data_IF_732991582409
#
_entry.id   IF_732991582409
#
_cell.length_a   1.000
_cell.length_b   1.000
_cell.length_c   1.000
_cell.angle_alpha   90.00
_cell.angle_beta   90.00
_cell.angle_gamma   90.00
#
_symmetry.space_group_name_H-M   'P 1'
#
loop_
_entity.id
_entity.type
_entity.pdbx_description
1 polymer ?
#
# COMPACT_ATOMS: atom_id res chain seq x y z
N UNK A 1 20.91 19.78 -4.34
CA UNK A 1 20.36 19.54 -4.73
C UNK A 1 19.26 19.67 -3.98
N UNK A 2 17.81 19.77 -4.09
CA UNK A 2 16.61 20.74 -3.29
C UNK A 2 15.25 19.96 -3.27
N UNK A 3 15.69 18.82 -3.24
CA UNK A 3 14.48 17.88 -2.96
C UNK A 3 14.28 17.82 -1.35
N UNK A 4 12.91 18.67 -0.72
CA UNK A 4 12.71 18.56 0.82
C UNK A 4 12.45 17.09 1.26
N UNK A 5 12.85 16.98 2.22
CA UNK A 5 12.91 15.62 3.26
C UNK A 5 10.90 14.90 3.13
N UNK A 6 10.06 15.83 2.79
CA UNK A 6 9.07 15.14 2.30
C UNK A 6 8.73 14.34 0.46
N UNK A 7 9.59 14.97 -0.46
CA UNK A 7 9.81 14.65 -1.68
C UNK A 7 10.52 13.02 -1.05
N UNK A 8 11.51 12.88 -0.61
CA UNK A 8 12.16 12.36 -0.26
C UNK A 8 11.96 10.69 0.56
N UNK A 9 11.08 11.10 1.45
CA UNK A 9 10.08 10.12 2.01
C UNK A 9 8.51 9.53 1.02
N UNK A 10 8.55 10.20 0.18
CA UNK A 10 7.48 9.62 -1.17
C UNK A 10 8.43 8.84 -1.69
N UNK A 11 9.40 8.70 -2.28
CA UNK A 11 10.29 7.89 -3.16
C UNK A 11 10.52 6.78 -2.38
N UNK A 12 10.07 5.59 -3.18
CA UNK A 12 10.49 4.21 -2.27
C UNK A 12 9.09 3.83 -1.83
N UNK A 13 7.81 4.42 -1.41
CA UNK A 13 7.34 4.49 -0.44
C UNK A 13 6.10 3.50 -1.22
N UNK A 14 5.44 2.68 -0.76
CA UNK A 14 4.30 1.99 -1.34
C UNK A 14 3.40 1.91 -0.27
N UNK A 15 1.67 2.17 -0.59
CA UNK A 15 0.56 1.95 -0.18
C UNK A 15 0.06 0.12 -0.38
N UNK A 16 0.11 -1.00 0.47
CA UNK A 16 -0.36 -1.82 0.11
C UNK A 16 -1.27 -2.29 0.77
N UNK A 17 -2.01 -2.77 -0.27
CA UNK A 17 -3.78 -3.12 0.23
C UNK A 17 -4.62 -4.49 -0.02
N UNK A 18 -5.50 -4.61 1.36
CA UNK A 18 -5.52 -6.47 1.31
C UNK A 18 -6.84 -6.05 1.59
N UNK A 19 -7.70 -7.14 1.64
CA UNK A 19 -8.90 -7.32 1.97
C UNK A 19 -9.00 -8.31 3.65
N UNK A 20 -9.52 -7.67 4.57
CA UNK A 20 -10.17 -8.40 6.14
C UNK A 20 -11.59 -8.79 5.76
N UNK A 21 -11.96 -9.65 5.45
CA UNK A 21 -13.17 -10.32 5.45
C UNK A 21 -14.37 -8.85 4.85
N UNK A 22 -13.50 -8.97 3.37
CA UNK A 22 -14.43 -7.88 2.72
C UNK A 22 -14.25 -6.74 2.96
N UNK A 23 -13.51 -6.26 4.10
CA UNK A 23 -13.67 -4.95 4.36
C UNK A 23 -11.35 -4.20 4.12
N UNK A 24 -11.77 -3.18 2.78
CA UNK A 24 -10.23 -3.03 3.09
C UNK A 24 -9.95 -2.28 3.97
N UNK A 25 -8.20 -2.68 3.92
CA UNK A 25 -7.29 -2.37 4.98
C UNK A 25 -5.45 -2.31 3.99
N UNK A 26 -4.83 -1.71 4.80
CA UNK A 26 -3.58 -1.26 3.82
C UNK A 26 -2.51 -0.90 5.44
N UNK A 27 -1.74 -0.61 4.66
CA UNK A 27 -0.45 0.05 5.22
C UNK A 27 0.51 0.71 4.36
N UNK A 28 1.49 1.31 4.59
CA UNK A 28 2.62 2.09 3.82
C UNK A 28 3.95 0.64 4.03
N UNK A 29 4.52 0.13 3.22
CA UNK A 29 5.62 -0.46 3.31
C UNK A 29 6.76 0.64 2.20
N UNK A 30 8.17 0.04 2.75
CA UNK A 30 9.30 0.41 1.82
C UNK A 30 10.52 -0.15 1.09
N UNK A 31 9.29 -1.09 1.38
CA UNK A 31 10.45 -2.85 0.71
C UNK A 31 9.61 -3.69 -0.59
N UNK A 32 10.04 -3.08 -1.60
CA UNK A 32 9.51 -3.98 -2.21
C UNK A 32 10.49 -4.37 -3.43
N UNK A 33 10.40 -5.25 -4.12
CA UNK A 33 11.34 -6.02 -5.23
C UNK A 33 10.80 -6.82 -5.86
N UNK A 34 11.36 -6.99 -7.44
CA UNK A 34 11.19 -7.94 -8.47
C UNK A 34 12.01 -9.22 -8.02
N UNK A 35 11.39 -10.33 -7.70
CA UNK A 35 12.88 -11.38 -7.44
C UNK A 35 12.85 -12.06 -9.03
N UNK A 36 12.14 -12.47 -9.69
CA UNK A 36 12.33 -13.18 -11.12
C UNK A 36 11.68 -11.86 -12.35
N UNK A 37 12.51 -12.24 -13.69
CA UNK A 37 12.01 -11.44 -15.10
C UNK A 37 10.74 -12.33 -15.39
N UNK A 38 10.80 -13.88 -15.43
CA UNK A 38 10.15 -14.66 -16.58
C UNK A 38 8.55 -14.66 -15.69
N UNK A 39 8.40 -14.94 -14.62
CA UNK A 39 7.53 -15.03 -13.72
C UNK A 39 7.22 -13.92 -12.90
N UNK A 40 6.81 -12.96 -12.92
CA UNK A 40 7.14 -11.67 -12.20
C UNK A 40 6.32 -12.42 -10.92
N UNK A 41 7.68 -12.28 -9.93
CA UNK A 41 7.63 -12.14 -8.47
C UNK A 41 7.63 -11.09 -7.79
N UNK A 42 6.74 -10.47 -7.39
CA UNK A 42 7.07 -9.19 -6.44
C UNK A 42 7.03 -9.22 -4.44
N UNK A 43 8.10 -9.42 -4.40
CA UNK A 43 8.35 -10.00 -2.79
C UNK A 43 8.24 -8.42 -2.07
N UNK A 44 7.32 -8.76 -1.01
CA UNK A 44 7.46 -7.17 -0.02
C UNK A 44 8.08 -7.57 1.13
N UNK A 45 8.27 -6.34 1.89
CA UNK A 45 8.43 -7.01 3.44
C UNK A 45 7.72 -6.06 4.21
N UNK A 46 7.19 -6.83 5.46
CA UNK A 46 6.29 -6.27 6.30
C UNK A 46 6.40 -6.82 7.62
N UNK A 47 6.24 -6.27 8.62
CA UNK A 47 6.49 -6.27 10.21
C UNK A 47 5.13 -7.33 10.60
N UNK A 48 5.53 -8.32 10.85
CA UNK A 48 4.57 -9.57 11.42
C UNK A 48 3.16 -8.88 12.85
N UNK A 49 4.14 -8.11 13.03
CA UNK A 49 3.03 -7.70 14.36
C UNK A 49 1.83 -6.57 13.33
N UNK A 50 1.98 -6.00 12.37
CA UNK A 50 1.22 -5.59 11.47
C UNK A 50 0.06 -5.89 11.25
N UNK A 51 -1.06 -5.19 11.52
CA UNK A 51 -2.65 -5.89 11.23
C UNK A 51 -2.72 -6.37 9.68
N UNK A 52 -2.33 -5.55 8.81
CA UNK A 52 -2.08 -5.59 7.41
C UNK A 52 -1.59 -7.10 6.85
N UNK A 53 -0.40 -7.51 7.49
CA UNK A 53 0.52 -8.50 7.65
C UNK A 53 -0.33 -9.99 7.78
N UNK A 54 -1.18 -9.91 8.75
CA UNK A 54 -2.32 -11.24 9.25
C UNK A 54 -3.49 -11.22 8.08
N UNK A 55 -3.75 -10.22 7.63
CA UNK A 55 -4.87 -9.92 6.84
C UNK A 55 -4.74 -10.14 5.08
N UNK A 56 -3.09 -9.86 4.57
CA UNK A 56 -2.69 -10.58 3.58
C UNK A 56 -2.20 -12.18 3.48
N UNK A 57 -1.65 -12.45 4.82
CA UNK A 57 -1.34 -14.03 5.00
C UNK A 57 -3.26 -14.38 4.98
N UNK A 58 -4.63 -14.12 5.10
CA UNK A 58 -5.49 -14.84 5.49
C UNK A 58 -6.07 -14.67 3.54
N UNK A 59 -5.86 -13.56 3.13
CA UNK A 59 -7.19 -13.47 1.95
C UNK A 59 -6.17 -13.53 0.90
N UNK A 60 -4.07 -14.02 1.14
CA UNK A 60 -3.55 -14.37 0.24
C UNK A 60 -3.41 -13.58 -1.46
N UNK A 61 -3.58 -12.13 -1.22
CA UNK A 61 -3.59 -11.22 -2.31
C UNK A 61 -3.81 -9.73 -1.65
N UNK A 62 -3.18 -9.03 -2.65
CA UNK A 62 -2.75 -7.71 -2.33
C UNK A 62 -2.23 -6.56 -3.63
N UNK A 63 -2.97 -5.28 -3.07
CA UNK A 63 -2.00 -4.57 -4.41
C UNK A 63 -1.41 -3.64 -3.39
N UNK A 64 -0.27 -2.87 -4.23
CA UNK A 64 0.67 -2.25 -4.73
C UNK A 64 0.41 -0.61 -5.20
N UNK A 65 0.41 0.33 -4.46
CA UNK A 65 0.43 1.96 -5.08
C UNK A 65 1.33 2.40 -5.09
N UNK A 66 2.19 2.34 -6.34
CA UNK A 66 3.23 3.47 -5.87
C UNK A 66 3.48 4.84 -5.90
N UNK A 67 3.89 5.04 -5.00
CA UNK A 67 3.48 6.61 -4.44
C UNK A 67 4.66 7.69 -5.38
N UNK A 68 4.19 8.39 -5.73
CA UNK A 68 4.52 9.70 -6.68
C UNK A 68 5.29 11.00 -5.59
N UNK A 69 5.62 12.41 -6.28
CA UNK A 69 5.68 13.27 -5.70
C UNK A 69 4.57 13.67 -5.75
N UNK A 70 3.29 13.70 -6.82
CA UNK A 70 2.37 14.23 -6.40
C UNK A 70 1.28 13.56 -5.85
N UNK A 71 1.45 12.49 -5.52
CA UNK A 71 0.99 11.85 -4.52
C UNK A 71 0.44 12.79 -3.24
N UNK A 72 -1.17 12.61 -2.53
CA UNK A 72 -1.38 12.62 -0.87
C UNK A 72 -0.65 12.06 -0.16
N UNK A 73 0.18 13.45 0.97
CA UNK A 73 0.69 12.94 1.69
C UNK A 73 -0.13 12.45 2.56
N UNK A 74 -1.29 13.04 2.85
CA UNK A 74 -1.72 12.48 4.02
C UNK A 74 -2.30 10.57 3.78
N UNK A 75 -1.55 10.20 2.74
CA UNK A 75 -1.27 8.88 2.52
C UNK A 75 -0.13 8.20 3.49
N UNK A 76 0.42 8.58 3.85
CA UNK A 76 1.49 8.41 4.85
C UNK A 76 1.03 8.57 6.52
N UNK A 77 0.38 9.54 6.19
CA UNK A 77 0.03 9.51 7.89
C UNK A 77 -1.07 8.40 8.06
N UNK A 78 -1.61 8.16 6.99
CA UNK A 78 -3.08 7.51 7.25
C UNK A 78 -2.92 6.04 7.17
N UNK A 79 -1.82 5.46 6.21
CA UNK A 79 -1.46 4.15 6.33
C UNK A 79 -0.76 3.69 6.68
N UNK A 80 0.24 4.89 6.94
CA UNK A 80 1.99 4.49 8.25
C UNK A 80 1.82 4.55 9.46
N UNK A 81 1.01 5.44 9.48
CA UNK A 81 0.97 5.86 11.60
C UNK A 81 -0.30 5.24 12.30
N UNK A 82 -1.40 4.51 11.23
CA UNK A 82 -2.78 4.24 12.16
C UNK A 82 -2.38 2.29 11.90
N UNK A 83 -3.65 2.47 12.94
CA UNK A 83 -3.39 1.14 12.87
C UNK A 83 -4.78 0.61 11.62
N UNK A 84 -5.12 -0.90 10.96
CA UNK A 84 -6.69 -1.22 10.23
C UNK A 84 -7.15 -1.50 11.56
N UNK A 85 -6.81 -2.04 12.29
CA UNK A 85 -7.64 -2.95 13.33
C UNK A 85 -9.27 -2.30 13.34
N UNK A 86 -8.99 -1.36 13.87
CA UNK A 86 -10.37 -0.75 14.54
C UNK A 86 -10.86 0.43 13.80
N UNK A 87 -10.39 0.81 12.15
CA UNK A 87 -10.19 1.85 11.38
C UNK A 87 -10.21 1.29 9.63
N UNK A 88 -11.28 2.06 9.18
CA UNK A 88 -11.40 1.97 7.79
C UNK A 88 -10.42 2.76 6.85
N UNK A 89 -8.83 2.67 7.20
CA UNK A 89 -8.03 3.69 6.34
C UNK A 89 -8.31 3.80 4.71
N UNK A 90 -9.62 3.24 4.28
CA UNK A 90 -10.22 3.70 2.91
C UNK A 90 -10.99 4.87 2.85
N UNK A 91 -11.82 4.92 4.49
CA UNK A 91 -13.07 5.54 4.13
C UNK A 91 -12.70 7.31 3.70
N UNK A 92 -13.87 7.64 2.96
CA UNK A 92 -13.21 8.94 2.45
C UNK A 92 -12.23 9.09 1.24
N UNK A 93 -11.57 8.04 1.14
CA UNK A 93 -10.87 7.66 -0.51
C UNK A 93 -11.41 6.78 -1.66
N UNK A 94 -10.70 7.94 -2.75
CA UNK A 94 -11.27 7.02 -4.01
C UNK A 94 -10.53 6.06 -4.20
N UNK A 95 -10.98 5.23 -4.25
CA UNK A 95 -10.73 3.38 -4.53
C UNK A 95 -11.67 2.67 -5.43
N UNK A 96 -11.33 1.70 -5.68
CA UNK A 96 -11.97 0.24 -6.55
C UNK A 96 -11.39 -0.75 -6.22
N UNK A 97 -11.70 -1.48 -6.27
CA UNK A 97 -11.62 -3.47 -6.40
C UNK A 97 -11.20 -3.64 -7.67
N UNK A 98 -10.33 -4.37 -7.36
CA UNK A 98 -9.93 -5.48 -8.72
C UNK A 98 -9.35 -6.85 -8.10
N UNK A 99 -9.52 -8.08 -8.66
CA UNK A 99 -9.21 -9.13 -8.24
C UNK A 99 -9.33 -9.34 -6.13
N UNK A 100 -10.16 -8.93 -5.56
CA UNK A 100 -10.65 -9.13 -4.25
C UNK A 100 -9.64 -8.21 -3.68
N UNK A 101 -8.97 -7.42 -3.97
CA UNK A 101 -8.26 -5.80 -3.85
C UNK A 101 -8.27 -4.67 -3.55
N UNK A 102 -8.30 -3.84 -2.78
CA UNK A 102 -8.65 -2.16 -3.44
C UNK A 102 -7.39 -1.62 -3.87
N UNK A 103 -7.77 -0.87 -4.83
CA UNK A 103 -7.00 -0.13 -5.46
C UNK A 103 -7.41 1.03 -5.15
N UNK A 104 -6.36 2.38 -5.07
CA UNK A 104 -6.54 3.82 -4.42
C UNK A 104 -6.39 4.63 -5.92
N UNK A 105 -7.05 5.30 -6.25
CA UNK A 105 -6.94 6.11 -7.39
C UNK A 105 -6.76 7.41 -7.07
N UNK A 106 -5.81 8.04 -7.96
CA UNK A 106 -5.37 9.35 -7.66
C UNK A 106 -3.81 9.49 -8.53
N UNK A 107 -3.10 10.24 -7.96
CA UNK A 107 -1.77 10.14 -8.83
C UNK A 107 -0.87 9.35 -8.01
N UNK A 108 -0.48 8.70 -9.09
CA UNK A 108 0.95 7.52 -8.38
C UNK A 108 1.31 7.13 -9.67
N UNK A 109 2.53 6.81 -8.96
CA UNK A 109 3.62 6.18 -10.33
C UNK A 109 3.35 5.11 -11.08
N UNK A 110 2.56 3.82 -10.74
CA UNK A 110 1.73 2.60 -10.89
C UNK A 110 1.06 1.80 -9.33
N UNK A 111 0.80 0.92 -10.14
CA UNK A 111 -0.22 -0.01 -9.63
C UNK A 111 0.68 -1.40 -9.92
N UNK A 112 0.43 -2.55 -8.64
CA UNK A 112 0.56 -3.72 -8.80
C UNK A 112 -0.44 -4.24 -7.92
N UNK A 113 -1.09 -5.33 -8.70
CA UNK A 113 -2.34 -6.07 -8.40
C UNK A 113 -1.90 -7.65 -8.01
#
# INVERSE_FOLDING_TARGET
MNITPLQKITYGLYVVGTSDKGRPTGCIINTCFQVTSENPIVAISMNKNNYTHDAIVSHRRFSLAILAEESDTSLITTFGFQSGRGRNKYDGRDYTWQHDVPILKGKFSGHIV
#
